data_IF_032281010055
#
_entry.id   IF_032281010055
#
_cell.length_a   1.000
_cell.length_b   1.000
_cell.length_c   1.000
_cell.angle_alpha   90.00
_cell.angle_beta   90.00
_cell.angle_gamma   90.00
#
_symmetry.space_group_name_H-M   'P 1'
#
loop_
_entity.id
_entity.type
_entity.pdbx_description
1 polymer ?
#
# COMPACT_ATOMS: atom_id res chain seq x y z
N UNK A 1 -4.19 -36.22 -7.76
CA UNK A 1 -3.26 -36.49 -6.16
C UNK A 1 -2.49 -34.76 -6.43
N UNK A 2 -2.86 -33.84 -5.72
CA UNK A 2 -2.53 -32.76 -5.68
C UNK A 2 -1.80 -32.09 -4.19
N UNK A 3 -0.45 -31.99 -4.12
CA UNK A 3 0.29 -32.01 -2.84
C UNK A 3 -0.16 -31.40 -1.94
N UNK A 4 -0.47 -31.94 -0.32
CA UNK A 4 -0.48 -30.59 0.46
C UNK A 4 0.59 -30.41 1.17
N UNK A 5 0.91 -28.90 0.43
CA UNK A 5 2.44 -28.08 0.76
C UNK A 5 1.91 -27.90 2.30
N UNK A 6 2.16 -28.60 3.53
CA UNK A 6 2.35 -28.57 5.50
C UNK A 6 3.58 -27.40 5.19
N UNK A 7 3.23 -26.37 5.09
CA UNK A 7 4.69 -25.44 5.33
C UNK A 7 4.68 -24.95 6.43
N UNK A 8 4.75 -26.12 7.60
CA UNK A 8 5.05 -25.71 9.02
C UNK A 8 6.50 -24.46 8.80
N UNK A 9 6.86 -23.62 8.56
CA UNK A 9 7.62 -22.81 8.86
C UNK A 9 9.02 -23.21 10.12
N UNK A 10 9.60 -24.12 10.34
CA UNK A 10 10.88 -24.78 11.29
C UNK A 10 11.66 -23.39 11.28
N UNK A 11 11.13 -22.41 12.55
CA UNK A 11 12.37 -21.87 13.60
C UNK A 11 13.90 -21.96 12.76
N UNK A 12 14.19 -20.75 12.89
CA UNK A 12 15.39 -19.96 12.78
C UNK A 12 15.59 -18.97 13.37
N UNK A 13 16.08 -18.24 14.27
CA UNK A 13 15.75 -16.79 15.35
C UNK A 13 16.99 -16.02 14.60
N UNK A 14 17.59 -15.79 13.64
CA UNK A 14 18.93 -15.77 13.22
C UNK A 14 19.18 -14.40 12.47
N UNK A 15 17.95 -14.14 11.26
CA UNK A 15 18.03 -13.09 10.10
C UNK A 15 17.41 -12.37 10.25
N UNK A 16 17.60 -11.39 10.50
CA UNK A 16 17.58 -9.87 10.43
C UNK A 16 16.17 -9.23 9.87
N UNK A 17 15.96 -10.22 8.82
CA UNK A 17 14.22 -9.74 7.88
C UNK A 17 13.25 -10.63 8.20
N UNK A 18 13.35 -11.20 9.26
CA UNK A 18 12.32 -12.19 9.59
C UNK A 18 11.50 -11.53 11.03
N UNK A 19 9.96 -11.61 11.27
CA UNK A 19 9.00 -11.21 12.25
C UNK A 19 8.39 -12.51 12.89
N UNK A 20 8.58 -12.88 14.51
CA UNK A 20 8.05 -13.38 14.62
C UNK A 20 6.57 -12.76 15.53
N UNK A 21 5.21 -13.73 14.50
CA UNK A 21 4.29 -13.01 15.18
C UNK A 21 3.30 -14.30 16.52
N UNK A 22 2.79 -13.59 17.16
CA UNK A 22 1.66 -14.39 18.01
C UNK A 22 0.56 -13.62 17.87
N UNK A 23 -0.54 -15.01 17.75
CA UNK A 23 -2.13 -14.19 17.48
C UNK A 23 -2.72 -14.92 19.24
N UNK A 24 -3.18 -13.77 19.56
CA UNK A 24 -4.04 -14.12 20.86
C UNK A 24 -5.51 -13.62 21.25
N UNK A 25 -6.32 -14.72 20.95
CA UNK A 25 -7.96 -14.01 21.32
C UNK A 25 -8.15 -14.23 22.43
N UNK A 26 -9.23 -13.02 22.48
CA UNK A 26 -10.03 -12.83 23.47
C UNK A 26 -11.43 -12.91 23.37
N UNK A 27 -12.25 -13.92 24.35
CA UNK A 27 -13.89 -14.20 23.57
C UNK A 27 -14.80 -14.41 24.99
N UNK A 28 -14.58 -14.66 25.99
CA UNK A 28 -15.21 -15.28 27.10
C UNK A 28 -14.78 -14.75 28.35
N UNK A 29 -13.44 -15.01 28.88
CA UNK A 29 -12.98 -14.59 30.47
C UNK A 29 -12.27 -13.82 30.54
N UNK A 30 -12.46 -12.67 29.56
CA UNK A 30 -11.48 -11.63 29.42
C UNK A 30 -9.78 -11.83 29.44
N UNK A 31 -9.63 -13.06 29.04
CA UNK A 31 -8.27 -13.91 29.36
C UNK A 31 -8.28 -14.13 27.57
N UNK A 32 -6.69 -13.60 27.45
CA UNK A 32 -6.55 -13.77 26.28
C UNK A 32 -5.79 -15.24 25.68
N UNK A 33 -6.05 -15.88 24.81
CA UNK A 33 -5.33 -17.31 24.48
C UNK A 33 -4.37 -17.14 23.38
N UNK A 34 -3.56 -17.92 23.32
CA UNK A 34 -2.68 -17.93 21.95
C UNK A 34 -3.24 -19.10 20.80
N UNK A 35 -3.45 -18.77 20.00
CA UNK A 35 -4.26 -19.32 18.70
C UNK A 35 -3.34 -20.03 18.06
N UNK A 36 -2.53 -18.91 17.57
CA UNK A 36 -1.22 -19.06 16.18
C UNK A 36 -0.04 -18.39 16.73
N UNK A 37 1.00 -19.22 16.68
CA UNK A 37 2.18 -18.31 16.15
C UNK A 37 3.16 -18.66 14.67
N UNK A 38 3.58 -17.73 14.25
CA UNK A 38 4.51 -17.77 12.75
C UNK A 38 4.98 -17.05 12.62
N UNK A 39 6.44 -17.79 12.13
CA UNK A 39 7.72 -16.34 11.84
C UNK A 39 7.50 -16.48 9.49
N UNK A 40 7.73 -14.73 9.65
CA UNK A 40 7.53 -14.51 8.18
C UNK A 40 8.72 -13.74 8.32
N UNK A 41 9.36 -14.04 6.75
CA UNK A 41 10.19 -13.50 6.48
C UNK A 41 9.72 -12.18 5.75
N UNK A 42 10.02 -11.14 5.52
CA UNK A 42 10.02 -9.86 4.67
C UNK A 42 10.57 -10.05 3.80
N UNK A 43 10.04 -10.90 2.72
CA UNK A 43 9.88 -11.12 1.26
C UNK A 43 9.13 -9.43 0.28
N UNK A 44 10.05 -9.03 -0.57
CA UNK A 44 9.39 -7.77 -1.42
C UNK A 44 7.57 -8.49 -2.36
N UNK A 45 7.11 -9.46 -1.78
CA UNK A 45 6.45 -10.16 -2.57
C UNK A 45 5.07 -9.47 -1.17
N UNK A 46 4.09 -8.94 -2.80
CA UNK A 46 2.94 -7.92 -1.86
C UNK A 46 1.72 -8.64 -1.38
N UNK A 47 2.19 -9.97 -1.34
CA UNK A 47 0.85 -10.73 -0.64
C UNK A 47 1.61 -12.15 0.00
N UNK A 48 1.65 -12.30 0.92
CA UNK A 48 1.83 -13.92 1.72
C UNK A 48 0.35 -14.32 2.40
N UNK A 49 -0.06 -15.65 1.60
CA UNK A 49 -1.21 -16.19 2.00
C UNK A 49 -0.78 -17.21 3.55
N UNK A 50 -0.65 -16.71 4.30
CA UNK A 50 -0.74 -17.55 5.82
C UNK A 50 -1.36 -18.47 6.08
N UNK A 51 -1.72 -19.08 6.71
CA UNK A 51 -3.11 -19.48 7.20
C UNK A 51 -2.64 -20.23 8.51
N UNK A 52 -2.78 -20.01 9.80
CA UNK A 52 -3.14 -20.29 10.66
C UNK A 52 -4.28 -21.53 10.52
N UNK A 53 -4.08 -22.06 11.22
CA UNK A 53 -5.06 -23.41 11.32
C UNK A 53 -5.13 -23.17 12.82
N UNK A 54 -6.61 -23.57 13.25
CA UNK A 54 -7.40 -22.98 14.63
C UNK A 54 -8.33 -24.56 14.21
N UNK A 55 -8.30 -25.32 15.75
CA UNK A 55 -9.48 -25.88 16.06
C UNK A 55 -10.53 -25.63 17.22
N UNK A 56 -11.66 -25.20 16.66
CA UNK A 56 -12.96 -24.80 17.98
C UNK A 56 -13.50 -25.82 17.98
N UNK A 57 -13.55 -26.58 19.19
CA UNK A 57 -14.32 -27.87 19.81
C UNK A 57 -15.67 -27.09 19.52
N UNK A 58 -16.88 -27.99 19.44
CA UNK A 58 -18.21 -27.62 19.60
C UNK A 58 -18.45 -27.25 20.82
N UNK A 59 -17.78 -27.87 21.39
CA UNK A 59 -18.39 -27.01 22.94
C UNK A 59 -18.15 -25.87 23.88
N UNK A 60 -17.02 -25.60 23.17
CA UNK A 60 -16.43 -24.28 23.51
C UNK A 60 -17.14 -23.14 22.22
N UNK A 61 -17.95 -23.48 21.01
CA UNK A 61 -18.54 -22.70 20.26
C UNK A 61 -19.88 -22.75 20.69
N UNK A 62 -20.34 -23.64 21.68
CA UNK A 62 -21.85 -22.80 22.21
C UNK A 62 -21.97 -22.23 23.22
N UNK A 63 -20.51 -22.34 24.29
CA UNK A 63 -20.41 -21.45 24.98
C UNK A 63 -20.54 -19.96 24.94
N UNK A 64 -20.10 -19.99 23.64
CA UNK A 64 -19.98 -18.31 22.85
C UNK A 64 -21.48 -17.61 22.61
N UNK A 65 -22.45 -19.03 22.38
CA UNK A 65 -23.53 -18.75 21.57
C UNK A 65 -24.31 -18.14 23.17
N UNK A 66 -24.33 -18.89 23.71
CA UNK A 66 -24.87 -18.81 25.12
C UNK A 66 -24.30 -17.16 25.87
N UNK A 67 -22.99 -16.89 25.88
CA UNK A 67 -22.30 -15.66 26.06
C UNK A 67 -23.29 -14.76 25.54
N UNK A 68 -23.36 -14.73 24.15
CA UNK A 68 -23.69 -13.74 23.28
C UNK A 68 -25.17 -13.66 23.37
N UNK A 69 -25.97 -14.51 24.00
CA UNK A 69 -27.13 -14.20 24.34
C UNK A 69 -27.50 -13.65 25.52
N UNK A 70 -26.78 -13.57 26.32
CA UNK A 70 -26.82 -13.18 27.67
C UNK A 70 -26.39 -11.60 27.26
N UNK A 71 -25.20 -11.51 26.72
CA UNK A 71 -24.55 -10.11 26.08
C UNK A 71 -24.54 -9.84 24.52
N UNK A 72 -25.43 -8.97 24.02
CA UNK A 72 -25.99 -8.78 23.01
C UNK A 72 -24.63 -7.99 22.47
N UNK A 73 -23.94 -7.38 23.05
CA UNK A 73 -22.88 -6.38 22.84
C UNK A 73 -21.57 -6.75 22.97
N UNK A 74 -21.41 -8.15 22.97
CA UNK A 74 -20.20 -8.98 23.28
C UNK A 74 -19.19 -8.79 22.16
N UNK A 75 -17.56 -8.63 21.98
CA UNK A 75 -16.70 -8.43 21.13
C UNK A 75 -15.93 -9.52 21.34
N UNK A 76 -15.49 -10.04 19.76
CA UNK A 76 -14.56 -10.82 19.54
C UNK A 76 -13.17 -9.90 19.54
N UNK A 77 -11.95 -9.70 20.65
CA UNK A 77 -10.78 -9.32 20.34
C UNK A 77 -9.50 -9.98 19.96
N UNK A 78 -9.10 -9.29 19.03
CA UNK A 78 -7.68 -10.17 18.74
C UNK A 78 -6.73 -9.09 18.80
N UNK A 79 -5.54 -9.77 20.07
CA UNK A 79 -4.13 -9.34 19.95
C UNK A 79 -3.18 -9.79 19.21
N UNK A 80 -2.47 -8.95 18.46
CA UNK A 80 -1.48 -9.34 17.68
C UNK A 80 -0.05 -9.19 17.88
N UNK A 81 0.77 -10.05 18.53
CA UNK A 81 1.95 -9.44 19.27
C UNK A 81 2.99 -10.29 18.21
N UNK A 82 3.82 -9.23 17.65
CA UNK A 82 4.95 -9.28 17.04
C UNK A 82 6.51 -8.84 17.54
N UNK A 83 7.32 -9.70 17.33
CA UNK A 83 8.92 -9.61 17.89
C UNK A 83 9.51 -9.17 16.49
N UNK A 84 10.55 -8.39 16.76
CA UNK A 84 11.37 -8.15 15.51
C UNK A 84 12.76 -7.52 16.21
N UNK A 85 13.47 -8.24 15.86
CA UNK A 85 15.38 -8.13 16.98
C UNK A 85 14.80 -8.15 18.01
N UNK A 86 15.78 -7.02 19.10
CA UNK A 86 15.26 -6.71 20.29
C UNK A 86 13.63 -5.81 20.82
N UNK A 87 13.05 -5.84 19.16
CA UNK A 87 11.51 -4.98 20.19
C UNK A 87 10.51 -6.24 19.87
N UNK A 88 9.70 -5.97 20.71
CA UNK A 88 8.14 -6.59 20.97
C UNK A 88 7.39 -5.61 21.37
N UNK A 89 6.22 -5.85 20.33
CA UNK A 89 5.27 -4.91 20.89
C UNK A 89 3.89 -5.28 20.39
N UNK A 90 2.59 -5.22 20.41
CA UNK A 90 1.05 -6.02 20.07
C UNK A 90 0.13 -4.38 19.35
N UNK A 91 -0.54 -5.01 18.47
CA UNK A 91 -1.45 -4.11 18.10
C UNK A 91 -2.87 -5.12 18.02
N UNK A 92 -4.14 -4.39 18.39
CA UNK A 92 -5.32 -4.72 19.03
C UNK A 92 -6.32 -4.73 17.89
N UNK A 93 -7.27 -5.27 17.74
CA UNK A 93 -8.40 -5.31 16.89
C UNK A 93 -9.52 -6.35 16.99
N UNK A 94 -10.76 -5.61 17.65
CA UNK A 94 -12.13 -5.50 17.96
C UNK A 94 -13.33 -5.76 16.93
N UNK A 95 -14.24 -6.50 16.74
CA UNK A 95 -15.39 -7.18 15.79
C UNK A 95 -16.36 -7.37 16.54
N UNK A 96 -17.64 -7.14 16.18
CA UNK A 96 -19.00 -8.05 16.95
C UNK A 96 -18.31 -9.26 17.31
N UNK A 97 -18.84 -9.95 18.45
CA UNK A 97 -18.76 -10.93 18.26
C UNK A 97 -20.21 -12.47 16.95
N UNK A 98 -20.80 -11.52 17.08
CA UNK A 98 -21.66 -12.08 16.23
C UNK A 98 -22.02 -12.71 15.13
N UNK A 99 -21.19 -11.65 14.25
CA UNK A 99 -20.27 -11.47 12.75
C UNK A 99 -19.19 -13.05 12.96
N UNK A 100 -18.39 -13.01 13.48
CA UNK A 100 -17.29 -14.09 13.65
C UNK A 100 -18.55 -15.21 13.72
N UNK A 101 -19.89 -15.68 14.73
CA UNK A 101 -20.39 -16.65 14.84
C UNK A 101 -20.95 -16.96 13.75
N UNK A 102 -21.79 -15.88 13.18
CA UNK A 102 -22.56 -16.39 11.75
C UNK A 102 -21.77 -16.48 10.56
N UNK A 103 -20.48 -15.91 10.86
CA UNK A 103 -19.28 -16.50 9.44
C UNK A 103 -18.62 -17.94 9.85
N UNK A 104 -19.35 -18.41 10.84
CA UNK A 104 -18.48 -20.12 11.78
C UNK A 104 -17.28 -19.83 11.44
N UNK A 105 -16.95 -18.54 12.17
CA UNK A 105 -15.53 -18.46 12.19
C UNK A 105 -14.60 -18.19 10.80
N UNK A 106 -15.06 -17.95 9.72
CA UNK A 106 -14.78 -17.25 8.34
C UNK A 106 -14.40 -16.50 8.48
N UNK A 107 -13.12 -16.04 8.87
CA UNK A 107 -12.74 -14.41 9.01
C UNK A 107 -10.95 -14.48 8.47
N UNK A 108 -10.94 -13.27 8.07
CA UNK A 108 -9.61 -12.69 7.36
C UNK A 108 -8.99 -12.13 8.47
N UNK A 109 -7.78 -11.99 8.38
CA UNK A 109 -6.96 -11.11 9.64
C UNK A 109 -6.00 -10.60 8.39
N UNK A 110 -6.17 -9.11 7.99
CA UNK A 110 -5.40 -8.68 7.42
C UNK A 110 -4.05 -8.03 8.35
N UNK A 111 -3.12 -7.42 7.70
CA UNK A 111 -1.88 -6.71 9.06
C UNK A 111 -1.52 -5.32 8.18
N UNK A 112 -1.04 -4.73 8.29
CA UNK A 112 -0.27 -3.24 7.97
C UNK A 112 1.08 -3.28 8.04
N UNK A 113 2.10 -3.56 7.44
CA UNK A 113 3.27 -3.45 7.36
C UNK A 113 4.08 -2.12 7.07
N UNK A 114 4.93 -1.16 7.89
CA UNK A 114 5.58 -0.33 7.36
C UNK A 114 7.00 -0.52 6.64
N UNK A 115 7.30 0.42 5.71
CA UNK A 115 8.38 0.47 5.33
C UNK A 115 9.73 -0.56 5.94
N UNK A 116 9.86 0.31 7.41
CA UNK A 116 10.46 -0.57 8.44
C UNK A 116 10.39 -1.59 8.62
N UNK A 117 9.52 -2.53 8.13
CA UNK A 117 9.04 -3.41 8.85
C UNK A 117 8.35 -3.76 10.08
N UNK A 118 7.57 -2.78 10.22
CA UNK A 118 6.61 -3.02 11.74
C UNK A 118 5.73 -3.03 11.66
N UNK A 119 4.99 -3.38 12.29
CA UNK A 119 3.03 -3.80 12.10
C UNK A 119 2.76 -2.56 12.73
N UNK A 120 1.69 -1.55 11.66
CA UNK A 120 1.11 -0.50 12.53
C UNK A 120 -0.11 -0.75 12.92
N UNK A 121 -1.30 -1.82 12.47
CA UNK A 121 -2.06 -2.03 12.62
C UNK A 121 -2.85 -3.10 11.98
N UNK A 122 -3.67 -4.23 12.83
CA UNK A 122 -4.09 -5.15 12.29
C UNK A 122 -5.94 -5.32 11.95
N UNK A 123 -6.76 -5.60 11.29
CA UNK A 123 -8.25 -5.45 11.41
C UNK A 123 -8.59 -6.94 10.68
N UNK A 124 -9.84 -7.46 11.14
CA UNK A 124 -10.72 -8.74 10.96
C UNK A 124 -11.74 -8.42 10.16
N UNK A 125 -11.78 -8.99 9.05
CA UNK A 125 -12.56 -8.99 7.89
C UNK A 125 -13.51 -10.41 8.25
N UNK A 126 -14.83 -10.32 7.65
CA UNK A 126 -15.84 -10.97 7.83
C UNK A 126 -16.61 -11.45 6.35
N UNK A 127 -16.92 -12.49 6.10
CA UNK A 127 -17.56 -11.85 4.77
C UNK A 127 -19.22 -12.18 5.06
N UNK A 128 -19.57 -12.22 6.30
CA UNK A 128 -20.82 -10.97 6.93
C UNK A 128 -21.31 -9.75 6.89
N UNK A 129 -21.92 -9.05 6.63
CA UNK A 129 -21.80 -7.58 6.74
C UNK A 129 -23.30 -7.33 8.07
N UNK A 130 -23.83 -8.68 8.45
CA UNK A 130 -24.90 -7.69 8.89
C UNK A 130 -24.82 -8.90 10.35
N UNK A 131 -25.47 -8.83 11.35
CA UNK A 131 -25.89 -9.59 12.48
C UNK A 131 -27.45 -10.21 12.75
N UNK A 132 -27.83 -11.16 12.38
CA UNK A 132 -28.88 -11.89 13.04
C UNK A 132 -29.48 -12.69 13.87
N UNK A 133 -29.74 -12.71 15.23
CA UNK A 133 -29.79 -13.70 15.86
C UNK A 133 -30.90 -14.83 15.37
N UNK A 134 -31.56 -14.88 14.46
CA UNK A 134 -32.56 -15.68 14.18
C UNK A 134 -31.76 -16.83 13.96
N UNK A 135 -30.92 -16.31 12.99
CA UNK A 135 -29.95 -17.61 12.34
C UNK A 135 -28.54 -18.14 12.85
N UNK A 136 -28.27 -17.46 14.00
CA UNK A 136 -27.27 -18.07 15.31
C UNK A 136 -27.88 -19.31 15.89
N UNK A 137 -29.22 -19.40 16.23
CA UNK A 137 -29.75 -20.82 16.72
C UNK A 137 -29.98 -21.76 16.27
N UNK A 138 -29.91 -21.57 14.95
CA UNK A 138 -29.93 -22.98 13.79
C UNK A 138 -28.66 -23.18 13.45
N UNK A 139 -27.51 -22.31 13.88
CA UNK A 139 -26.14 -23.19 13.57
C UNK A 139 -26.04 -23.82 14.79
N UNK A 140 -26.35 -25.36 14.15
CA UNK A 140 -26.12 -26.42 14.92
C UNK A 140 -24.08 -26.83 14.09
N UNK A 141 -23.39 -26.77 15.31
CA UNK A 141 -22.03 -27.14 14.19
C UNK A 141 -22.49 -28.79 15.02
N UNK A 142 -22.35 -29.64 13.64
CA UNK A 142 -22.36 -31.00 13.32
C UNK A 142 -20.69 -31.44 13.69
N UNK A 143 -20.04 -30.56 13.59
CA UNK A 143 -18.27 -31.13 13.89
C UNK A 143 -17.42 -30.25 14.49
N UNK A 144 -16.35 -30.67 14.98
CA UNK A 144 -15.44 -30.14 15.32
C UNK A 144 -14.82 -29.46 14.50
N UNK A 145 -15.31 -27.69 14.47
CA UNK A 145 -14.73 -27.26 13.27
C UNK A 145 -13.21 -27.06 13.16
N UNK A 146 -12.28 -27.77 12.33
CA UNK A 146 -11.10 -26.92 11.64
C UNK A 146 -11.18 -26.00 10.97
N UNK A 147 -11.04 -24.76 11.41
CA UNK A 147 -11.36 -23.73 10.31
C UNK A 147 -9.41 -23.44 10.27
N UNK A 148 -9.54 -22.59 8.89
CA UNK A 148 -8.10 -21.90 8.29
C UNK A 148 -8.52 -20.53 8.53
N UNK A 149 -7.72 -19.53 9.28
CA UNK A 149 -8.10 -18.07 8.87
C UNK A 149 -6.97 -17.60 8.45
N UNK A 150 -6.92 -17.32 6.62
CA UNK A 150 -6.33 -16.53 6.37
C UNK A 150 -5.53 -15.09 6.69
N UNK A 151 -4.49 -15.01 6.49
CA UNK A 151 -3.69 -13.86 6.76
C UNK A 151 -3.01 -13.30 4.96
N UNK A 152 -3.35 -11.77 5.56
CA UNK A 152 -3.18 -10.95 4.74
C UNK A 152 -2.10 -10.17 4.79
N UNK A 153 -0.82 -10.01 4.68
CA UNK A 153 -0.01 -9.07 4.67
C UNK A 153 -0.15 -8.13 3.27
N UNK A 154 -0.28 -6.45 4.03
CA UNK A 154 0.31 -5.57 3.18
C UNK A 154 0.60 -4.54 3.76
N UNK A 155 1.98 -4.52 2.58
CA UNK A 155 2.97 -3.31 3.12
C UNK A 155 2.92 -2.07 2.41
N UNK A 156 3.11 -0.74 2.98
CA UNK A 156 2.36 0.29 2.86
C UNK A 156 3.64 0.46 1.34
N UNK A 157 2.85 0.56 0.50
CA UNK A 157 4.00 0.85 -1.02
C UNK A 157 4.00 2.28 -0.82
N UNK A 158 5.03 3.31 -0.97
CA UNK A 158 5.45 4.30 -1.61
C UNK A 158 4.11 4.87 -2.76
N UNK A 159 3.26 5.76 -2.75
CA UNK A 159 2.29 6.04 -3.46
C UNK A 159 2.99 6.29 -5.11
N UNK A 160 1.72 6.39 -5.94
CA UNK A 160 2.41 6.65 -7.28
C UNK A 160 2.86 8.05 -7.19
N UNK A 161 4.87 7.55 -7.96
CA UNK A 161 5.56 8.55 -8.13
C UNK A 161 4.90 9.89 -9.17
N UNK A 162 4.77 10.88 -8.82
CA UNK A 162 3.88 12.16 -9.91
C UNK A 162 4.35 11.72 -11.11
N UNK A 163 3.38 11.99 -11.95
CA UNK A 163 3.79 12.29 -13.56
C UNK A 163 4.19 13.09 -14.20
N UNK A 164 5.73 12.90 -13.32
CA UNK A 164 6.48 14.51 -13.82
C UNK A 164 7.16 14.36 -15.03
N UNK A 165 6.93 13.12 -15.79
CA UNK A 165 7.72 12.91 -17.19
C UNK A 165 6.78 13.60 -18.35
N UNK A 166 5.01 13.74 -18.00
CA UNK A 166 4.36 14.60 -18.88
C UNK A 166 4.88 16.32 -18.87
N UNK A 167 4.92 16.59 -17.36
CA UNK A 167 5.16 17.94 -17.29
C UNK A 167 6.73 18.23 -17.84
N UNK A 168 7.67 17.53 -17.69
CA UNK A 168 8.77 17.36 -18.56
C UNK A 168 8.96 17.63 -19.95
N UNK A 169 8.37 16.83 -20.40
CA UNK A 169 8.06 16.39 -21.97
C UNK A 169 7.17 18.33 -22.31
N UNK A 170 6.41 18.51 -21.86
CA UNK A 170 5.88 19.98 -22.33
C UNK A 170 6.81 21.35 -22.05
N UNK A 171 7.17 20.79 -20.77
CA UNK A 171 8.99 22.33 -20.74
C UNK A 171 9.81 21.81 -22.06
N UNK A 172 10.41 20.87 -22.10
CA UNK A 172 10.79 20.83 -22.96
C UNK A 172 10.49 21.28 -24.51
N UNK A 173 9.31 20.83 -24.44
CA UNK A 173 8.84 21.39 -26.34
C UNK A 173 8.35 22.59 -25.79
N UNK A 174 8.12 23.28 -24.93
CA UNK A 174 8.08 25.00 -24.44
C UNK A 174 9.39 25.55 -24.88
N UNK A 175 10.55 25.02 -24.41
CA UNK A 175 12.01 25.31 -24.30
C UNK A 175 12.36 25.55 -26.15
N UNK A 176 12.21 24.53 -26.36
CA UNK A 176 12.48 24.07 -28.08
C UNK A 176 11.65 25.22 -28.84
N UNK A 177 10.59 25.31 -28.86
CA UNK A 177 9.68 26.59 -29.25
C UNK A 177 10.78 27.86 -29.61
N UNK A 178 10.58 28.32 -28.12
CA UNK A 178 11.24 29.62 -27.56
C UNK A 178 12.31 29.39 -28.04
N UNK A 179 13.57 28.66 -28.38
CA UNK A 179 14.83 28.23 -28.84
C UNK A 179 14.43 28.77 -30.77
N UNK A 180 13.71 27.77 -31.12
CA UNK A 180 13.68 28.43 -32.64
C UNK A 180 12.57 29.63 -33.31
N UNK A 181 12.44 29.99 -32.08
CA UNK A 181 11.42 31.45 -32.06
C UNK A 181 12.49 32.44 -32.59
N UNK A 182 13.62 32.68 -30.98
CA UNK A 182 14.82 33.37 -30.82
C UNK A 182 15.70 33.31 -32.08
N UNK A 183 15.42 32.40 -33.01
CA UNK A 183 16.67 32.41 -33.81
C UNK A 183 16.40 32.94 -35.21
N UNK A 184 15.04 33.39 -35.40
CA UNK A 184 14.41 34.13 -36.67
C UNK A 184 14.25 35.29 -36.54
N UNK A 185 14.81 36.08 -35.46
CA UNK A 185 15.66 37.30 -35.41
C UNK A 185 16.71 37.65 -36.42
N UNK A 186 17.48 36.61 -36.45
CA UNK A 186 19.04 36.99 -37.02
C UNK A 186 18.97 36.98 -38.72
N UNK A 187 17.74 38.07 -39.16
CA UNK A 187 17.84 38.78 -40.11
C UNK A 187 19.35 39.46 -40.22
N UNK A 188 20.13 39.67 -40.56
CA UNK A 188 21.15 40.27 -40.79
C UNK A 188 20.94 42.11 -40.89
N UNK A 189 21.48 42.33 -39.64
CA UNK A 189 20.60 43.93 -39.61
C UNK A 189 21.13 44.78 -41.03
N UNK A 190 22.11 44.85 -41.80
CA UNK A 190 22.56 45.16 -42.89
C UNK A 190 20.89 44.94 -43.87
N UNK A 191 20.59 43.90 -44.13
CA UNK A 191 18.87 43.74 -45.35
C UNK A 191 18.35 44.90 -44.62
N UNK A 192 18.07 45.10 -43.32
CA UNK A 192 17.27 46.16 -42.88
C UNK A 192 17.09 47.53 -42.83
N UNK A 193 18.62 47.80 -43.48
CA UNK A 193 18.57 48.75 -43.18
C UNK A 193 19.55 49.47 -45.10
N UNK A 194 19.66 48.89 -45.84
CA UNK A 194 20.26 48.56 -47.36
C UNK A 194 19.76 49.98 -47.75
N UNK A 195 18.86 50.35 -47.86
CA UNK A 195 17.68 51.37 -48.65
C UNK A 195 18.65 52.49 -47.96
N UNK A 196 18.89 52.89 -46.63
CA UNK A 196 19.57 53.71 -46.16
C UNK A 196 20.44 54.09 -46.43
N UNK A 197 21.79 53.19 -46.62
CA UNK A 197 23.26 52.89 -47.17
C UNK A 197 23.12 53.65 -48.37
N UNK A 198 22.52 53.45 -49.22
CA UNK A 198 22.18 53.70 -50.59
C UNK A 198 22.56 55.07 -51.39
N UNK A 199 21.78 55.88 -50.49
CA UNK A 199 21.87 57.88 -50.69
C UNK A 199 22.81 58.37 -50.11
N UNK A 200 23.52 57.55 -49.26
CA UNK A 200 24.93 58.01 -48.04
C UNK A 200 26.21 57.77 -49.23
N UNK A 201 26.16 56.94 -49.52
CA UNK A 201 26.93 56.02 -50.70
C UNK A 201 27.31 56.82 -52.00
N UNK A 202 25.74 57.42 -52.47
CA UNK A 202 25.92 58.27 -53.83
C UNK A 202 26.53 59.88 -53.44
N UNK A 203 25.98 59.87 -52.44
CA UNK A 203 26.63 61.36 -51.99
C UNK A 203 28.42 61.01 -51.54
N UNK A 204 28.50 60.29 -51.15
CA UNK A 204 29.69 60.53 -51.06
C UNK A 204 31.21 59.89 -52.42
N UNK A 205 30.16 59.09 -52.99
CA UNK A 205 30.86 59.25 -54.42
C UNK A 205 30.91 60.49 -55.01
N UNK A 206 29.97 61.46 -54.81
CA UNK A 206 29.56 62.91 -55.66
C UNK A 206 30.80 63.79 -55.23
N UNK A 207 30.52 63.55 -53.62
CA UNK A 207 31.48 64.30 -52.76
C UNK A 207 32.99 63.99 -53.87
N UNK A 208 33.75 62.67 -53.93
CA UNK A 208 35.04 62.08 -53.85
C UNK A 208 35.20 62.65 -55.86
N UNK A 209 33.77 62.11 -56.52
CA UNK A 209 34.29 62.99 -57.54
C UNK A 209 34.59 64.80 -58.11
N UNK A 210 34.15 65.13 -56.87
CA UNK A 210 33.92 66.83 -56.99
C UNK A 210 35.61 67.39 -56.61
N UNK A 211 36.12 66.36 -55.75
CA UNK A 211 37.44 67.08 -55.05
C UNK A 211 38.22 66.57 -55.86
N UNK A 212 38.28 65.75 -57.40
CA UNK A 212 39.43 66.00 -57.99
C UNK A 212 39.38 66.75 -59.74
N UNK A 213 38.72 67.67 -59.66
CA UNK A 213 38.54 68.55 -60.55
C UNK A 213 38.99 70.15 -60.38
N UNK A 214 39.63 70.30 -59.51
CA UNK A 214 40.79 71.59 -58.60
C UNK A 214 42.00 71.55 -58.26
N UNK A 215 43.08 70.98 -59.13
CA UNK A 215 43.77 71.96 -59.11
C UNK A 215 45.02 71.24 -60.72
#
# INVERSE_FOLDING_TARGET
MIVAGKLISTFDDTTDDSILLNFEDNVIDGKFSSFAKMNIRLSRQSKIELAPSRTILSLQYKRLIEEFQLNSHSYYTLKVIFKRRLLQDYTMTSIPLCLILQAQFHYTINLFINENGYINSAFILTNNSTCSFSNLSTLELKNDLIYKVPLNLQFNNLGPQPETQHFLEKLKREREAKLNAQENDNRPFILKYWKYLLPIVVIFVLQSAFTDGGR
#
